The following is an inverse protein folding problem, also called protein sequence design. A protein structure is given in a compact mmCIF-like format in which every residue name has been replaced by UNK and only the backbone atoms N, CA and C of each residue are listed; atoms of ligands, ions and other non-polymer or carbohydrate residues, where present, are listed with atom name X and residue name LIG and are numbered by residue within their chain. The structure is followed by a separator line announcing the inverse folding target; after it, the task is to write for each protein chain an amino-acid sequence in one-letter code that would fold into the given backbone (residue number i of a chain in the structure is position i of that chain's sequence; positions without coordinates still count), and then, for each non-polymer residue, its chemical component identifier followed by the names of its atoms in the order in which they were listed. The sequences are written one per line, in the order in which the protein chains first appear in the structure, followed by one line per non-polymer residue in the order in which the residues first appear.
data_IF_732870349272
#
_entry.id   IF_732870349272
#
_cell.length_a   1.000
_cell.length_b   1.000
_cell.length_c   1.000
_cell.angle_alpha   90.00
_cell.angle_beta   90.00
_cell.angle_gamma   90.00
#
_symmetry.space_group_name_H-M   'P 1'
#
loop_
_entity.id
_entity.type
_entity.pdbx_description
1 polymer ?
#
# COMPACT_ATOMS: atom_id res chain seq x y z
N UNK A 1 19.34 -35.42 -16.99
CA UNK A 1 17.86 -35.19 -16.35
C UNK A 1 17.76 -35.35 -14.89
N UNK A 2 18.16 -34.82 -14.06
CA UNK A 2 17.46 -35.41 -12.34
C UNK A 2 16.67 -34.40 -12.82
N UNK A 3 15.33 -34.17 -12.83
CA UNK A 3 14.42 -33.26 -12.20
C UNK A 3 14.23 -33.04 -10.71
N UNK A 4 15.04 -32.08 -10.27
CA UNK A 4 14.95 -31.70 -9.08
C UNK A 4 13.85 -30.82 -8.75
N UNK A 5 12.70 -31.36 -8.90
CA UNK A 5 11.10 -30.96 -8.38
C UNK A 5 11.52 -30.72 -7.10
N UNK A 6 12.11 -29.40 -6.68
CA UNK A 6 12.57 -28.50 -5.84
C UNK A 6 10.62 -28.50 -4.89
N UNK A 7 10.50 -29.23 -4.03
CA UNK A 7 9.84 -29.03 -3.25
C UNK A 7 9.28 -28.21 -2.62
N UNK A 8 9.41 -26.99 -2.96
CA UNK A 8 9.13 -26.02 -2.35
C UNK A 8 7.63 -25.45 -2.28
N UNK A 9 7.50 -25.95 -0.73
CA UNK A 9 5.87 -26.22 -0.26
C UNK A 9 5.42 -24.63 0.59
N UNK A 10 6.56 -23.50 0.25
CA UNK A 10 5.74 -22.36 0.70
C UNK A 10 4.99 -20.97 -0.80
N UNK A 11 4.63 -20.56 -0.17
CA UNK A 11 3.75 -19.26 -1.20
C UNK A 11 4.76 -19.25 -2.03
N UNK A 12 4.33 -19.58 -3.80
CA UNK A 12 4.54 -18.97 -4.55
C UNK A 12 3.95 -18.41 -5.83
N UNK A 13 4.05 -17.09 -5.90
CA UNK A 13 2.84 -16.45 -6.88
C UNK A 13 2.87 -16.96 -8.30
N UNK A 14 3.98 -17.63 -8.76
CA UNK A 14 4.41 -17.42 -10.09
C UNK A 14 3.72 -19.30 -10.06
N UNK A 15 3.75 -20.31 -9.26
CA UNK A 15 3.35 -21.98 -9.45
C UNK A 15 1.74 -21.53 -9.31
N UNK A 16 1.38 -22.53 -9.97
CA UNK A 16 -0.20 -22.79 -9.64
C UNK A 16 -0.40 -23.50 -8.24
N UNK A 17 -1.10 -22.72 -7.43
CA UNK A 17 -1.29 -23.01 -6.32
C UNK A 17 -2.35 -22.83 -5.94
N UNK A 18 -3.27 -23.62 -5.08
CA UNK A 18 -4.87 -23.27 -4.54
C UNK A 18 -4.74 -21.93 -3.60
N UNK A 19 -5.34 -20.97 -3.72
CA UNK A 19 -5.19 -19.49 -3.26
C UNK A 19 -5.86 -19.49 -1.90
N UNK A 20 -7.05 -20.41 -1.32
CA UNK A 20 -7.32 -20.30 -0.17
C UNK A 20 -6.58 -21.33 0.38
N UNK A 21 -4.53 -21.97 0.17
CA UNK A 21 -4.13 -22.53 1.30
C UNK A 21 -2.84 -21.44 1.16
N UNK A 22 -2.22 -20.88 0.27
CA UNK A 22 -1.34 -19.75 0.20
C UNK A 22 -1.85 -18.70 1.52
N UNK A 23 -0.68 -18.89 1.98
CA UNK A 23 -0.85 -18.18 3.56
C UNK A 23 -1.87 -18.41 4.62
N UNK A 24 -2.66 -19.74 4.62
CA UNK A 24 -3.51 -19.94 5.31
C UNK A 24 -2.83 -20.46 6.89
N UNK A 25 -1.82 -20.48 7.27
CA UNK A 25 -0.54 -20.56 8.16
C UNK A 25 -0.75 -19.08 8.94
N UNK A 26 -1.15 -18.28 8.38
CA UNK A 26 -0.83 -16.97 8.51
C UNK A 26 -1.93 -16.37 9.95
N UNK A 27 -1.96 -16.89 10.77
CA UNK A 27 -3.36 -16.60 11.67
C UNK A 27 -3.15 -16.27 13.37
N UNK A 28 -3.54 -14.72 12.67
CA UNK A 28 -3.13 -13.86 14.31
C UNK A 28 -3.75 -14.00 15.50
N UNK A 29 -2.69 -13.88 16.42
CA UNK A 29 -3.72 -13.93 17.83
C UNK A 29 -4.79 -12.53 18.21
N UNK A 30 -4.89 -12.51 18.91
CA UNK A 30 -5.17 -11.31 19.67
C UNK A 30 -4.16 -10.31 20.21
N UNK A 31 -3.43 -9.13 19.65
CA UNK A 31 -2.79 -8.11 19.67
C UNK A 31 -2.80 -6.36 19.68
N UNK A 32 -2.47 -5.63 19.88
CA UNK A 32 -2.87 -4.31 20.31
C UNK A 32 -1.21 -3.88 20.08
N UNK A 33 -1.35 -3.16 19.34
CA UNK A 33 0.10 -1.88 18.92
C UNK A 33 0.05 -0.63 19.27
N UNK A 34 0.88 0.20 19.51
CA UNK A 34 0.73 1.96 19.90
C UNK A 34 1.31 2.56 18.76
N UNK A 35 0.61 3.71 18.56
CA UNK A 35 1.07 4.54 17.59
C UNK A 35 0.48 3.96 15.56
N UNK A 36 1.56 4.49 14.95
CA UNK A 36 0.60 3.56 13.68
C UNK A 36 1.26 1.80 13.42
N UNK A 37 1.96 1.43 14.37
CA UNK A 37 2.62 0.03 14.81
C UNK A 37 3.66 -0.38 13.59
N UNK A 38 4.76 -1.19 14.18
CA UNK A 38 5.55 -2.02 13.41
C UNK A 38 5.42 -3.37 12.71
N UNK A 39 6.06 -3.76 11.73
CA UNK A 39 6.11 -4.85 10.68
C UNK A 39 6.97 -5.70 11.98
N UNK A 40 8.05 -5.18 12.94
CA UNK A 40 8.46 -5.35 13.65
C UNK A 40 7.95 -5.86 14.57
N UNK A 41 7.17 -5.04 15.10
CA UNK A 41 6.70 -5.86 16.70
C UNK A 41 5.21 -6.42 16.31
N UNK A 42 4.42 -6.29 15.21
CA UNK A 42 3.44 -7.25 14.77
C UNK A 42 4.53 -8.35 14.17
N UNK A 43 5.33 -8.55 14.12
CA UNK A 43 5.98 -10.30 13.73
C UNK A 43 6.32 -11.14 14.96
N UNK A 44 6.08 -10.41 15.94
CA UNK A 44 5.77 -11.28 17.25
C UNK A 44 5.18 -12.17 17.70
N UNK A 45 3.59 -11.99 16.62
CA UNK A 45 2.64 -12.19 16.84
C UNK A 45 2.51 -13.87 15.40
N UNK A 46 2.62 -12.77 13.87
CA UNK A 46 2.32 -13.72 12.84
C UNK A 46 3.11 -12.11 12.04
N UNK A 47 4.33 -12.54 11.83
CA UNK A 47 4.94 -11.89 10.33
C UNK A 47 4.24 -11.44 9.08
N UNK A 48 4.45 -10.50 8.46
CA UNK A 48 3.35 -10.58 7.19
C UNK A 48 4.60 -10.52 6.08
N UNK A 49 3.81 -11.28 5.40
CA UNK A 49 4.57 -11.60 4.13
C UNK A 49 5.01 -10.49 3.04
N UNK A 50 6.04 -9.44 2.65
CA UNK A 50 6.07 -8.75 1.65
C UNK A 50 6.60 -8.95 0.39
N UNK A 51 6.75 -9.84 0.03
CA UNK A 51 7.34 -10.82 -1.19
C UNK A 51 8.99 -10.63 -1.14
N UNK A 52 9.49 -10.12 0.44
CA UNK A 52 10.78 -10.46 0.36
C UNK A 52 11.44 -11.22 -0.44
N UNK A 53 11.07 -12.83 -0.20
CA UNK A 53 12.00 -14.01 -0.94
C UNK A 53 10.98 -14.61 -2.15
N UNK A 54 9.89 -14.04 -2.29
CA UNK A 54 8.30 -14.38 -3.12
C UNK A 54 8.57 -14.02 -4.35
N UNK A 55 8.28 -13.03 -4.24
CA UNK A 55 8.35 -11.75 -5.67
C UNK A 55 9.40 -11.95 -6.39
N UNK A 56 9.44 -11.86 -7.95
CA UNK A 56 10.19 -12.19 -9.06
C UNK A 56 10.08 -11.41 -10.02
N UNK A 57 10.77 -9.81 -10.18
CA UNK A 57 11.20 -9.01 -11.00
C UNK A 57 11.10 -9.94 -12.57
N UNK A 58 10.34 -9.06 -13.34
CA UNK A 58 10.68 -9.31 -14.76
C UNK A 58 11.46 -8.07 -15.67
N UNK A 59 11.43 -6.85 -14.89
CA UNK A 59 11.88 -5.98 -15.76
C UNK A 59 11.10 -4.80 -16.14
N UNK A 60 9.67 -4.94 -15.49
CA UNK A 60 8.90 -4.12 -16.11
C UNK A 60 8.77 -2.60 -15.93
N UNK A 61 9.24 -2.06 -14.89
CA UNK A 61 9.49 -0.84 -14.58
C UNK A 61 11.05 -0.75 -14.63
N UNK A 62 11.94 -1.01 -15.94
CA UNK A 62 13.40 -0.26 -15.82
C UNK A 62 13.31 0.69 -15.84
N UNK A 63 14.24 1.83 -14.98
CA UNK A 63 14.50 3.13 -15.31
C UNK A 63 13.87 3.88 -14.79
N UNK A 64 12.53 3.39 -14.02
CA UNK A 64 11.19 3.98 -13.43
C UNK A 64 11.76 4.88 -12.36
N UNK A 65 10.85 5.78 -11.62
CA UNK A 65 11.86 6.65 -10.55
C UNK A 65 10.15 6.76 -9.69
N UNK A 66 9.58 6.05 -8.57
CA UNK A 66 8.79 6.16 -7.88
C UNK A 66 8.78 6.80 -6.95
N UNK A 67 7.88 7.03 -5.78
CA UNK A 67 7.54 7.72 -4.57
C UNK A 67 6.70 6.93 -3.87
N UNK A 68 6.59 6.04 -2.82
CA UNK A 68 5.80 5.13 -1.82
C UNK A 68 5.51 5.68 -0.65
N UNK A 69 4.28 6.19 -0.41
CA UNK A 69 4.00 6.87 0.91
C UNK A 69 3.96 5.61 2.09
N UNK A 70 4.41 5.76 3.00
CA UNK A 70 3.77 4.19 3.25
C UNK A 70 4.76 3.34 3.64
N UNK A 71 5.81 3.24 2.69
CA UNK A 71 6.81 2.28 2.31
C UNK A 71 7.20 1.38 2.99
N UNK A 72 7.83 1.65 4.13
CA UNK A 72 8.13 1.20 5.36
C UNK A 72 7.75 -0.12 6.04
N UNK A 73 6.59 -0.73 5.42
CA UNK A 73 5.67 -1.90 6.05
C UNK A 73 4.33 -1.99 4.89
N UNK A 74 4.07 -3.07 5.43
CA UNK A 74 2.98 -3.51 5.06
C UNK A 74 2.57 -3.57 3.28
N UNK A 75 1.35 -3.06 3.13
CA UNK A 75 1.11 -2.96 1.81
C UNK A 75 2.68 -1.87 0.83
N UNK A 76 2.68 -1.04 1.43
CA UNK A 76 3.64 -0.19 0.52
C UNK A 76 5.00 -0.89 0.62
N UNK A 77 5.56 -1.62 1.73
CA UNK A 77 6.59 -2.50 1.42
C UNK A 77 6.82 -3.04 0.53
N UNK A 78 5.84 -4.37 0.68
CA UNK A 78 5.60 -5.14 -0.52
C UNK A 78 6.06 -4.34 -1.74
N UNK A 79 5.05 -3.37 -2.28
CA UNK A 79 5.16 -2.37 -3.63
C UNK A 79 6.40 -1.85 -3.91
N UNK A 80 6.99 -1.33 -2.74
CA UNK A 80 8.42 -1.15 -3.12
C UNK A 80 9.37 -1.97 -3.14
N UNK A 81 9.32 -2.84 -2.43
CA UNK A 81 9.93 -4.19 -3.18
C UNK A 81 10.23 -4.77 -4.26
N UNK A 82 8.63 -4.94 -4.76
CA UNK A 82 8.30 -5.08 -6.57
C UNK A 82 8.67 -4.28 -7.34
N UNK A 83 8.79 -2.68 -7.01
CA UNK A 83 9.17 -1.64 -8.09
C UNK A 83 10.50 -1.91 -8.31
N UNK A 84 11.43 -2.31 -7.09
CA UNK A 84 12.87 -2.19 -7.44
C UNK A 84 12.87 -3.50 -8.10
N UNK A 85 12.56 -4.65 -7.49
CA UNK A 85 12.72 -5.90 -8.53
C UNK A 85 12.32 -5.86 -10.14
N UNK A 86 11.71 -4.94 -10.09
CA UNK A 86 10.78 -4.79 -12.09
C UNK A 86 12.08 -3.51 -12.17
N UNK A 87 13.17 -2.93 -11.64
CA UNK A 87 13.77 -1.98 -12.26
C UNK A 87 13.92 -0.59 -11.87
N UNK A 88 12.83 -0.22 -10.93
CA UNK A 88 12.89 1.21 -10.88
C UNK A 88 13.59 1.86 -9.66
N UNK A 89 13.94 2.82 -9.04
CA UNK A 89 14.52 3.88 -8.60
C UNK A 89 13.30 4.25 -7.48
N UNK A 90 13.37 3.84 -6.11
CA UNK A 90 12.42 3.90 -5.39
C UNK A 90 12.87 4.88 -3.84
N UNK A 91 11.71 5.80 -3.41
CA UNK A 91 11.77 6.73 -2.41
C UNK A 91 10.44 5.92 -1.62
N UNK A 92 10.51 5.95 0.06
CA UNK A 92 9.71 5.67 0.38
C UNK A 92 10.08 6.78 1.61
N UNK A 93 8.26 7.03 1.87
CA UNK A 93 7.80 7.76 3.25
C UNK A 93 7.49 7.11 4.16
N UNK A 94 7.34 7.88 5.74
CA UNK A 94 7.35 6.80 6.58
C UNK A 94 7.34 7.95 7.63
N UNK A 95 6.69 7.33 8.96
CA UNK A 95 6.51 8.38 10.35
C UNK A 95 8.03 8.29 10.82
N UNK A 96 8.63 8.76 11.10
CA UNK A 96 10.20 8.87 11.58
C UNK A 96 10.09 7.24 12.90
N UNK A 97 9.24 7.15 13.82
CA UNK A 97 9.26 6.03 14.49
C UNK A 97 9.48 4.55 13.79
N UNK A 98 8.87 4.43 12.85
CA UNK A 98 8.85 2.99 11.75
C UNK A 98 10.48 3.07 10.93
N UNK A 99 11.54 4.01 11.20
CA UNK A 99 12.60 3.91 10.77
C UNK A 99 13.27 2.59 10.86
N UNK A 100 13.23 1.65 12.14
CA UNK A 100 13.57 0.13 11.41
C UNK A 100 13.08 -0.56 10.58
N UNK A 101 12.13 -0.43 10.03
CA UNK A 101 11.19 -1.02 8.94
C UNK A 101 11.59 -0.48 8.06
N UNK A 102 11.78 0.43 7.69
CA UNK A 102 12.03 1.71 6.43
C UNK A 102 13.32 1.05 6.40
N UNK A 103 14.41 0.98 7.31
CA UNK A 103 16.05 0.39 7.22
C UNK A 103 16.17 -0.75 6.19
N UNK A 104 14.99 -1.56 6.71
CA UNK A 104 15.17 -2.84 6.17
C UNK A 104 14.33 -2.79 4.43
N UNK A 105 13.45 -2.29 4.38
CA UNK A 105 12.88 -1.80 3.16
C UNK A 105 13.80 -2.01 1.97
N UNK A 106 14.63 -0.60 2.54
CA UNK A 106 15.56 0.10 2.14
C UNK A 106 16.77 -0.71 1.54
N UNK A 107 17.22 -1.36 2.89
CA UNK A 107 18.13 -2.58 2.20
C UNK A 107 17.58 -3.56 1.27
N UNK A 108 16.30 -3.99 0.99
CA UNK A 108 16.04 -5.17 0.43
C UNK A 108 15.88 -4.39 -1.61
N UNK A 109 15.58 -2.92 -1.34
CA UNK A 109 15.55 -2.00 -2.60
C UNK A 109 17.09 -1.89 -3.08
N UNK A 110 18.06 -1.48 -2.40
CA UNK A 110 19.48 -1.98 -2.93
C UNK A 110 20.23 -2.93 -3.06
N UNK A 111 19.28 -4.38 -2.80
CA UNK A 111 19.73 -5.29 -2.69
C UNK A 111 19.26 -5.96 -4.35
N UNK A 112 18.18 -4.85 -4.20
CA UNK A 112 17.59 -5.30 -6.41
C UNK A 112 18.66 -4.58 -7.05
N UNK A 113 19.92 -4.25 -6.57
CA UNK A 113 21.10 -3.20 -7.50
C UNK A 113 20.16 -1.51 -8.11
N UNK A 114 19.21 -0.95 -6.81
CA UNK A 114 18.53 0.10 -7.14
C UNK A 114 18.76 0.91 -5.94
N UNK A 115 18.29 2.77 -7.01
CA UNK A 115 18.48 3.41 -5.49
C UNK A 115 17.48 3.55 -4.52
N UNK A 116 17.78 3.29 -3.50
CA UNK A 116 16.89 3.73 -2.43
C UNK A 116 16.96 5.36 -1.71
N UNK A 117 15.37 5.84 -1.15
CA UNK A 117 15.47 6.55 -0.57
C UNK A 117 14.45 6.98 0.93
N UNK A 118 15.11 7.20 1.28
CA UNK A 118 14.37 7.37 2.80
C UNK A 118 13.34 8.49 3.53
N UNK A 119 12.45 9.06 2.84
CA UNK A 119 12.13 10.13 3.62
C UNK A 119 11.07 10.27 4.54
N UNK A 120 11.74 10.38 5.60
CA UNK A 120 10.50 10.19 6.74
C UNK A 120 10.18 11.41 7.20
N UNK A 121 8.79 11.72 7.39
CA UNK A 121 8.27 12.76 7.85
C UNK A 121 6.53 12.94 7.74
N UNK A 122 6.22 13.83 8.65
CA UNK A 122 4.24 13.25 8.96
C UNK A 122 3.41 14.24 7.84
N UNK A 123 2.91 13.68 6.80
CA UNK A 123 1.82 13.96 5.75
C UNK A 123 0.95 14.68 6.53
N UNK A 124 0.77 14.95 7.80
CA UNK A 124 -0.21 15.48 7.97
C UNK A 124 -0.48 16.95 7.69
N UNK A 125 1.22 17.50 7.70
CA UNK A 125 1.62 18.72 7.47
C UNK A 125 1.89 19.13 5.97
N UNK A 126 1.47 20.31 5.04
CA UNK A 126 1.57 20.53 4.05
C UNK A 126 2.82 21.04 3.52
N UNK A 127 3.92 21.46 4.75
CA UNK A 127 5.24 21.68 4.47
C UNK A 127 5.62 19.77 4.23
N UNK A 128 5.77 19.09 4.75
CA UNK A 128 5.91 18.08 4.70
C UNK A 128 5.61 17.15 3.65
N UNK A 129 4.43 17.69 2.82
CA UNK A 129 4.27 16.63 1.58
C UNK A 129 4.66 17.02 0.47
N UNK A 130 4.87 18.85 0.79
CA UNK A 130 5.74 19.60 -0.34
C UNK A 130 6.98 19.26 -0.39
N UNK A 131 7.87 19.07 0.45
CA UNK A 131 9.49 18.64 0.83
C UNK A 131 9.74 17.10 0.32
N UNK A 132 8.11 16.41 0.54
CA UNK A 132 9.09 15.02 0.25
C UNK A 132 8.60 14.67 -1.20
N UNK A 133 8.04 15.21 -1.94
CA UNK A 133 7.74 15.07 -3.36
C UNK A 133 9.48 15.73 -3.68
N UNK A 134 9.54 16.78 -3.36
CA UNK A 134 10.89 17.95 -4.01
C UNK A 134 12.13 17.28 -3.64
N UNK A 135 12.33 16.25 -2.55
CA UNK A 135 13.43 15.79 -2.08
C UNK A 135 13.62 13.88 -2.89
N UNK A 136 12.34 13.73 -3.12
CA UNK A 136 11.90 12.02 -3.56
C UNK A 136 12.67 12.74 -5.66
N UNK A 137 12.06 14.05 -5.99
CA UNK A 137 12.28 14.05 -7.46
C UNK A 137 13.92 14.30 -7.56
N UNK A 138 14.13 15.38 -6.62
CA UNK A 138 15.65 15.52 -6.62
C UNK A 138 16.68 14.46 -6.31
N UNK A 139 16.58 13.85 -5.12
CA UNK A 139 17.62 12.55 -5.47
C UNK A 139 16.94 11.35 -6.35
N UNK A 140 16.22 10.65 -6.63
CA UNK A 140 15.87 10.28 -7.54
C UNK A 140 16.17 10.83 -9.35
N UNK A 141 16.57 11.89 -9.04
CA UNK A 141 16.58 12.31 -10.66
C UNK A 141 15.15 12.52 -11.48
N UNK A 142 14.30 12.73 -10.75
CA UNK A 142 12.82 12.47 -11.80
C UNK A 142 11.55 12.03 -10.93
N UNK A 143 10.61 11.98 -11.24
CA UNK A 143 9.66 11.31 -10.72
C UNK A 143 8.43 10.64 -11.38
N UNK A 144 8.32 9.54 -11.61
CA UNK A 144 7.16 9.44 -13.08
C UNK A 144 6.50 8.01 -12.24
N UNK A 145 6.48 7.47 -11.18
CA UNK A 145 5.32 6.43 -10.35
C UNK A 145 5.07 7.70 -8.69
N UNK A 146 3.61 7.27 -8.58
CA UNK A 146 3.53 8.24 -7.62
C UNK A 146 2.20 7.19 -6.85
N UNK A 147 2.71 6.31 -5.50
CA UNK A 147 1.79 5.77 -4.74
C UNK A 147 1.35 6.59 -3.61
N UNK A 148 0.22 6.99 -3.75
CA UNK A 148 -0.47 7.28 -2.31
C UNK A 148 -0.91 6.45 -1.80
N UNK A 149 -0.40 5.91 -0.57
CA UNK A 149 -0.27 4.12 0.42
C UNK A 149 -0.86 5.05 1.81
N UNK A 150 0.06 5.53 2.16
CA UNK A 150 0.18 5.93 3.56
C UNK A 150 -1.04 6.44 4.02
N UNK A 151 -1.71 5.55 5.43
CA UNK A 151 -2.89 5.90 5.88
C UNK A 151 -3.29 5.08 7.64
N UNK A 152 -4.05 6.35 7.92
CA UNK A 152 -4.27 6.20 9.56
C UNK A 152 -5.47 5.28 9.65
N UNK A 153 -6.12 4.64 10.47
CA UNK A 153 -7.36 3.60 10.68
C UNK A 153 -7.71 3.36 12.45
N UNK A 154 -8.85 4.18 12.85
CA UNK A 154 -8.81 4.08 14.30
C UNK A 154 -10.35 3.51 14.11
N UNK A 155 -10.28 2.12 14.77
CA UNK A 155 -11.80 1.72 15.01
C UNK A 155 -12.54 2.47 16.35
N UNK A 156 -14.08 2.58 15.84
CA UNK A 156 -14.68 3.13 17.30
C UNK A 156 -16.53 2.81 16.96
N UNK A 157 -16.61 2.51 17.32
CA UNK A 157 -18.18 1.73 17.73
C UNK A 157 -19.16 2.67 17.51
N UNK A 158 -18.98 3.74 18.02
CA UNK A 158 -20.12 5.13 18.42
C UNK A 158 -19.72 6.23 18.18
N UNK A 159 -20.39 7.01 17.12
CA UNK A 159 -19.77 7.90 16.68
C UNK A 159 -19.77 9.04 17.18
N UNK A 160 -20.69 8.94 18.54
CA UNK A 160 -20.24 10.17 19.22
C UNK A 160 -19.08 9.93 20.45
N UNK A 161 -18.33 9.03 19.97
CA UNK A 161 -17.22 8.91 20.58
C UNK A 161 -15.61 9.08 19.45
N UNK A 162 -16.30 9.67 18.49
CA UNK A 162 -15.40 9.75 17.38
C UNK A 162 -14.57 11.54 17.96
N UNK A 163 -13.94 11.93 18.50
CA UNK A 163 -13.28 13.16 18.58
C UNK A 163 -13.78 14.12 17.52
N UNK A 164 -13.67 15.05 16.64
CA UNK A 164 -12.91 16.02 16.21
C UNK A 164 -11.76 15.98 15.31
N UNK A 165 -10.56 16.13 16.92
CA UNK A 165 -9.42 15.36 16.10
C UNK A 165 -9.09 14.02 15.65
N UNK A 166 -9.50 13.26 15.90
CA UNK A 166 -9.32 11.81 15.45
C UNK A 166 -10.16 12.24 13.78
N UNK A 167 -10.89 12.61 13.63
CA UNK A 167 -11.79 12.54 12.24
C UNK A 167 -10.70 13.93 11.98
N UNK A 168 -10.20 14.69 11.93
CA UNK A 168 -9.80 15.40 11.76
C UNK A 168 -8.27 14.44 11.07
N UNK A 169 -7.91 14.26 12.08
CA UNK A 169 -6.26 13.62 11.98
C UNK A 169 -6.31 12.41 10.59
N UNK A 170 -7.67 11.56 10.99
CA UNK A 170 -7.98 10.92 9.64
C UNK A 170 -8.12 11.22 8.46
N UNK A 171 -8.56 12.18 8.26
CA UNK A 171 -8.76 13.28 7.01
C UNK A 171 -7.64 13.85 6.43
N UNK A 172 -7.04 14.35 7.69
CA UNK A 172 -5.35 14.95 7.00
C UNK A 172 -4.66 13.67 6.42
N UNK A 173 -4.43 12.73 7.25
CA UNK A 173 -3.60 11.78 6.88
C UNK A 173 -4.25 11.05 5.32
N UNK A 174 -4.96 10.61 5.47
CA UNK A 174 -5.57 9.92 4.10
C UNK A 174 -5.90 10.65 3.04
N UNK A 175 -7.02 11.72 3.08
CA UNK A 175 -7.66 12.36 2.30
C UNK A 175 -6.63 13.79 1.89
N UNK A 176 -6.33 14.27 2.58
CA UNK A 176 -5.22 16.07 1.95
C UNK A 176 -4.17 15.68 2.16
N UNK A 177 -3.65 14.40 2.85
CA UNK A 177 -2.19 14.16 2.31
C UNK A 177 -1.90 13.68 0.69
N UNK A 178 -3.25 12.56 0.88
CA UNK A 178 -2.69 11.95 -0.97
C UNK A 178 -3.70 13.15 -2.20
N UNK A 179 -4.06 14.49 -1.73
CA UNK A 179 -4.45 15.15 -2.56
C UNK A 179 -3.50 16.51 -2.27
N UNK A 180 -2.31 16.89 -1.29
CA UNK A 180 -1.37 17.55 -1.25
C UNK A 180 -0.08 16.94 -1.82
N UNK A 181 0.19 16.03 -1.73
CA UNK A 181 1.75 15.41 -2.38
C UNK A 181 1.13 15.11 -4.08
N UNK A 182 0.04 14.71 -4.48
CA UNK A 182 -0.50 14.53 -5.63
C UNK A 182 -0.51 15.73 -6.69
N UNK A 183 -0.78 17.33 -5.88
CA UNK A 183 -0.62 18.22 -6.30
C UNK A 183 0.77 18.77 -6.56
N UNK A 184 1.77 18.73 -6.12
CA UNK A 184 3.29 18.53 -5.81
C UNK A 184 3.87 17.84 -6.56
N UNK A 185 3.31 16.62 -6.80
CA UNK A 185 4.13 15.85 -7.97
C UNK A 185 3.54 16.03 -9.14
N UNK A 186 2.77 16.61 -9.59
CA UNK A 186 1.89 17.06 -10.84
C UNK A 186 3.04 17.55 -11.63
N UNK A 187 3.28 18.77 -11.46
CA UNK A 187 4.25 19.14 -12.35
C UNK A 187 5.76 18.75 -12.40
N UNK A 188 5.87 17.88 -11.94
CA UNK A 188 7.40 16.87 -12.12
C UNK A 188 7.17 15.64 -12.93
N UNK A 189 5.69 15.22 -13.11
CA UNK A 189 5.17 14.07 -13.85
C UNK A 189 5.06 14.41 -15.49
N UNK A 190 6.05 13.22 -16.22
CA UNK A 190 5.76 13.64 -17.65
C UNK A 190 4.28 12.85 -18.23
N UNK A 191 3.98 12.91 -19.81
CA UNK A 191 3.49 11.98 -20.61
C UNK A 191 3.81 10.31 -20.07
N UNK A 192 3.63 9.20 -19.73
CA UNK A 192 3.51 8.35 -19.49
C UNK A 192 3.88 7.80 -17.79
N UNK A 193 3.44 8.94 -16.88
CA UNK A 193 3.85 8.45 -15.73
C UNK A 193 2.25 8.29 -15.49
N UNK A 194 2.40 7.73 -14.04
CA UNK A 194 1.12 7.02 -13.46
C UNK A 194 0.87 7.45 -11.90
N UNK A 195 0.42 7.62 -11.03
CA UNK A 195 -0.49 8.00 -9.73
C UNK A 195 -1.63 6.63 -9.36
N UNK A 196 -1.59 6.07 -8.13
CA UNK A 196 -2.02 4.99 -7.58
C UNK A 196 -2.25 4.87 -6.59
N UNK A 197 -3.57 5.13 -6.29
CA UNK A 197 -4.01 5.46 -4.69
C UNK A 197 -4.29 4.42 -4.00
N UNK A 198 -3.92 4.05 -2.74
CA UNK A 198 -4.40 3.22 -2.29
C UNK A 198 -5.75 3.42 -1.69
N UNK A 199 -7.35 2.98 -1.71
CA UNK A 199 -8.75 3.38 -1.10
C UNK A 199 -8.49 2.03 -0.57
N UNK A 200 -9.38 1.22 -0.23
CA UNK A 200 -9.93 -0.26 0.47
C UNK A 200 -11.44 -0.56 0.37
N UNK A 201 -11.67 -1.53 0.15
CA UNK A 201 -13.23 -2.30 0.23
C UNK A 201 -14.17 -1.63 1.29
N UNK A 202 -13.52 -1.20 1.90
CA UNK A 202 -14.26 -0.09 2.92
C UNK A 202 -14.97 1.74 2.03
N UNK A 203 -14.41 1.71 1.06
CA UNK A 203 -15.15 2.18 0.16
C UNK A 203 -16.48 2.32 -0.55
N UNK A 204 -16.33 0.98 -0.09
CA UNK A 204 -17.77 0.28 -1.10
C UNK A 204 -19.01 -0.65 0.11
N UNK A 205 -18.27 -1.35 1.16
CA UNK A 205 -18.73 -2.00 2.36
C UNK A 205 -18.18 -1.25 3.55
N UNK A 206 -18.40 -0.27 4.01
CA UNK A 206 -18.24 0.81 5.15
C UNK A 206 -18.93 -0.55 6.55
N UNK A 207 -18.15 -0.43 7.26
CA UNK A 207 -18.14 -1.44 8.51
C UNK A 207 -18.38 -0.17 9.47
N UNK A 208 -19.72 -0.49 10.57
CA UNK A 208 -19.91 0.42 11.25
C UNK A 208 -19.09 0.98 12.24
N UNK A 209 -18.07 0.29 12.93
CA UNK A 209 -16.96 0.86 13.63
C UNK A 209 -15.79 1.88 12.59
N UNK A 210 -15.85 1.72 11.67
CA UNK A 210 -14.56 3.10 10.78
C UNK A 210 -14.80 3.99 9.77
N UNK A 211 -16.42 4.76 10.75
CA UNK A 211 -17.44 5.50 9.80
C UNK A 211 -16.22 6.57 9.00
N UNK A 212 -15.24 7.38 10.09
CA UNK A 212 -14.48 8.36 9.42
C UNK A 212 -13.37 7.83 8.53
N UNK A 213 -12.59 6.69 8.78
CA UNK A 213 -12.06 6.07 7.92
C UNK A 213 -12.60 5.79 6.36
N UNK A 214 -13.49 4.81 6.39
CA UNK A 214 -14.63 4.68 5.32
C UNK A 214 -14.86 5.74 4.18
N UNK A 215 -15.57 6.73 4.61
CA UNK A 215 -15.26 7.71 3.97
C UNK A 215 -14.23 8.51 3.53
N UNK A 216 -13.06 8.67 4.47
CA UNK A 216 -11.66 9.42 3.56
C UNK A 216 -11.32 7.99 2.51
N UNK A 217 -11.60 6.77 2.25
CA UNK A 217 -11.13 5.61 1.39
C UNK A 217 -11.88 6.03 0.44
N UNK A 218 -13.49 6.56 0.14
CA UNK A 218 -15.00 6.85 -0.65
C UNK A 218 -13.93 8.02 -1.06
N UNK A 219 -13.51 9.06 -0.67
CA UNK A 219 -12.58 10.16 -1.22
C UNK A 219 -11.65 9.87 -1.70
N UNK A 220 -10.62 9.45 -1.81
CA UNK A 220 -9.69 8.77 -2.20
C UNK A 220 -9.79 7.99 -3.73
N UNK A 221 -10.89 7.51 -3.06
CA UNK A 221 -11.37 6.56 -4.77
C UNK A 221 -11.69 7.27 -5.56
N UNK A 222 -12.87 8.20 -5.38
CA UNK A 222 -13.50 9.99 -6.19
C UNK A 222 -12.53 10.96 -6.59
N UNK A 223 -11.47 10.83 -5.49
CA UNK A 223 -10.77 11.34 -6.16
C UNK A 223 -9.90 11.21 -7.20
N UNK A 224 -9.24 9.74 -7.24
CA UNK A 224 -8.72 9.22 -8.28
C UNK A 224 -9.34 9.42 -9.48
N UNK A 225 -10.52 9.16 -9.79
CA UNK A 225 -11.46 9.11 -10.89
C UNK A 225 -11.50 10.49 -11.37
N UNK A 226 -11.37 11.77 -9.96
CA UNK A 226 -11.29 13.24 -10.90
C UNK A 226 -10.47 13.49 -11.57
N UNK A 227 -9.16 13.09 -11.16
CA UNK A 227 -7.87 13.42 -11.66
C UNK A 227 -7.62 12.31 -12.28
N UNK A 228 -7.99 11.46 -12.93
CA UNK A 228 -7.82 10.67 -13.87
C UNK A 228 -8.22 11.01 -15.30
N UNK A 229 -9.81 11.45 -14.78
CA UNK A 229 -9.92 12.46 -16.17
C UNK A 229 -9.19 13.79 -16.20
N UNK A 230 -9.00 14.75 -15.76
CA UNK A 230 -7.95 15.86 -15.39
C UNK A 230 -6.56 16.00 -16.11
N UNK A 231 -6.37 14.62 -16.20
CA UNK A 231 -4.41 14.07 -15.83
C UNK A 231 -4.64 13.08 -17.63
N UNK A 232 -5.53 12.63 -17.84
CA UNK A 232 -5.41 11.76 -18.86
C UNK A 232 -5.06 12.44 -20.25
N UNK A 233 -5.22 13.47 -20.41
CA UNK A 233 -5.08 14.67 -21.99
C UNK A 233 -3.48 15.16 -21.82
N UNK A 234 -2.95 14.74 -20.62
CA UNK A 234 -1.72 15.26 -20.34
C UNK A 234 -0.68 13.51 -20.50
N UNK A 235 -1.31 12.96 -20.42
CA UNK A 235 -0.68 11.28 -20.69
C UNK A 235 -0.26 10.65 -19.32
N UNK A 236 -1.13 10.95 -18.39
CA UNK A 236 -0.57 10.69 -16.90
C UNK A 236 -2.05 9.53 -16.97
N UNK A 237 -1.82 9.00 -15.99
CA UNK A 237 -3.03 7.90 -15.58
C UNK A 237 -3.07 7.82 -13.87
N UNK A 238 -4.06 8.07 -13.82
CA UNK A 238 -4.64 7.91 -12.41
C UNK A 238 -5.26 6.47 -12.11
N UNK A 239 -5.13 5.66 -11.16
CA UNK A 239 -5.88 4.68 -10.59
C UNK A 239 -6.19 4.30 -9.39
N UNK A 240 -6.83 3.83 -8.80
CA UNK A 240 -6.51 3.07 -7.36
C UNK A 240 -6.30 1.91 -7.20
N UNK A 241 -6.27 1.25 -6.00
CA UNK A 241 -6.02 -0.37 -5.78
C UNK A 241 -7.07 -0.27 -4.43
N UNK A 242 -8.29 -1.10 -4.28
CA UNK A 242 -9.11 -1.58 -2.98
C UNK A 242 -8.61 -2.76 -2.43
N UNK A 243 -7.69 -2.69 -1.53
CA UNK A 243 -7.06 -3.98 -0.78
C UNK A 243 -8.71 -4.28 0.09
N UNK A 244 -8.82 -5.78 0.58
CA UNK A 244 -9.56 -6.36 1.58
C UNK A 244 -8.64 -6.18 2.87
N UNK A 245 -9.26 -7.03 3.84
CA UNK A 245 -8.40 -7.64 4.74
C UNK A 245 -6.96 -8.22 4.57
N UNK A 246 -5.81 -6.95 4.75
CA UNK A 246 -4.68 -7.33 4.51
C UNK A 246 -4.17 -7.42 6.23
N UNK A 247 -3.04 -8.65 6.34
CA UNK A 247 -2.46 -8.49 6.84
C UNK A 247 -1.14 -7.61 7.52
N UNK A 248 -1.15 -6.54 8.51
CA UNK A 248 -0.20 -5.09 8.10
C UNK A 248 -0.04 -4.46 9.64
N UNK A 249 0.79 -3.70 9.99
CA UNK A 249 1.04 -3.35 11.29
C UNK A 249 -0.73 -1.88 11.25
N UNK A 250 -1.17 -1.44 11.12
CA UNK A 250 -2.42 -0.89 10.67
C UNK A 250 -3.60 -1.64 11.22
N UNK A 251 -3.46 -2.81 11.29
CA UNK A 251 -5.01 -3.42 11.89
C UNK A 251 -4.69 -3.94 13.26
N UNK A 252 -3.74 -4.65 13.73
CA UNK A 252 -3.37 -4.47 15.52
C UNK A 252 -3.05 -2.92 15.86
N UNK A 253 -2.91 -2.04 15.57
CA UNK A 253 -2.53 -0.58 15.72
C UNK A 253 -3.68 0.22 16.04
N UNK A 254 -5.31 -0.27 15.96
CA UNK A 254 -6.23 0.06 16.35
C UNK A 254 -7.36 0.20 15.20
N UNK A 255 -6.68 -0.35 13.86
CA UNK A 255 -7.55 -0.61 12.79
C UNK A 255 -8.55 -1.68 12.60
N UNK A 256 -8.48 -2.92 13.77
CA UNK A 256 -9.46 -3.34 14.35
C UNK A 256 -9.33 -3.63 15.70
N UNK A 257 -10.42 -3.75 16.26
CA UNK A 257 -10.64 -4.42 17.66
C UNK A 257 -9.48 -5.74 17.82
N UNK A 258 -8.47 -6.07 19.09
CA UNK A 258 -8.04 -6.92 19.01
C UNK A 258 -8.56 -8.12 19.10
N UNK A 259 -10.08 -8.44 19.71
CA UNK A 259 -10.73 -10.01 19.83
C UNK A 259 -10.98 -9.89 18.40
N UNK A 260 -11.15 -8.99 17.32
CA UNK A 260 -11.35 -9.44 15.93
C UNK A 260 -10.66 -9.96 15.02
N UNK A 261 -9.07 -9.48 15.29
CA UNK A 261 -8.10 -10.01 14.37
C UNK A 261 -7.91 -11.87 14.57
N UNK A 262 -8.17 -12.62 15.22
CA UNK A 262 -8.41 -13.98 14.74
C UNK A 262 -9.22 -14.72 14.08
N UNK A 263 -10.01 -13.92 13.18
CA UNK A 263 -11.36 -13.99 12.73
C UNK A 263 -11.80 -13.50 11.56
N UNK A 264 -11.16 -12.08 11.33
CA UNK A 264 -11.19 -11.04 10.57
C UNK A 264 -10.45 -11.35 9.39
N UNK A 265 -9.70 -12.14 8.85
CA UNK A 265 -9.91 -12.85 7.33
C UNK A 265 -10.90 -13.48 6.89
N UNK A 266 -11.59 -14.35 7.71
CA UNK A 266 -12.24 -15.55 7.60
C UNK A 266 -13.80 -15.18 6.88
N UNK A 267 -14.09 -14.04 6.29
CA UNK A 267 -15.14 -13.61 5.91
C UNK A 267 -14.97 -13.46 4.52
N UNK A 268 -13.61 -12.89 4.10
CA UNK A 268 -13.72 -13.50 2.60
C UNK A 268 -13.79 -14.88 2.11
N UNK A 269 -14.38 -14.71 0.76
CA UNK A 269 -14.09 -16.08 -0.06
C UNK A 269 -12.96 -16.98 0.19
N UNK A 270 -12.24 -16.25 0.50
CA UNK A 270 -10.55 -17.19 0.74
C UNK A 270 -10.40 -17.78 1.42
N UNK A 271 -11.48 -17.15 2.77
CA UNK A 271 -11.35 -17.29 3.92
C UNK A 271 -9.91 -17.04 4.99
N UNK A 272 -9.00 -16.21 4.72
CA UNK A 272 -7.98 -15.86 5.24
C UNK A 272 -7.58 -14.74 5.37
N UNK A 273 -6.51 -13.92 6.25
CA UNK A 273 -6.16 -12.25 5.30
C UNK A 273 -5.33 -12.53 4.51
N UNK A 274 -5.18 -11.78 3.32
CA UNK A 274 -4.54 -11.59 2.42
C UNK A 274 -3.40 -11.26 3.15
N UNK A 275 -2.33 -11.15 2.42
CA UNK A 275 -0.93 -10.74 2.74
C UNK A 275 -0.61 -9.64 1.83
N UNK A 276 0.51 -8.68 1.96
CA UNK A 276 0.87 -7.31 1.56
C UNK A 276 1.74 -7.91 -0.02
N UNK A 277 2.48 -8.96 0.02
CA UNK A 277 3.06 -9.42 -1.06
C UNK A 277 2.01 -9.65 -2.20
N UNK A 278 0.68 -10.03 -1.86
CA UNK A 278 -0.36 -10.54 -3.29
C UNK A 278 -1.01 -9.11 -3.63
N UNK A 279 -0.49 -8.09 -3.04
CA UNK A 279 -0.79 -6.38 -3.43
C UNK A 279 -0.04 -6.11 -4.79
N UNK A 280 1.18 -6.34 -4.16
CA UNK A 280 2.24 -6.39 -5.19
C UNK A 280 2.17 -6.30 -6.91
N UNK A 281 1.32 -7.38 -7.37
CA UNK A 281 1.38 -7.84 -8.81
C UNK A 281 0.40 -6.33 -8.82
N UNK A 282 -0.60 -6.41 -8.28
CA UNK A 282 -1.58 -4.59 -8.75
C UNK A 282 -1.16 -3.80 -9.30
N UNK A 283 -0.65 -3.33 -7.86
CA UNK A 283 0.45 -1.64 -8.27
C UNK A 283 1.52 -2.08 -9.62
N UNK A 284 2.53 -2.93 -9.56
CA UNK A 284 3.14 -3.22 -10.73
C UNK A 284 2.31 -3.34 -11.99
N UNK A 285 1.07 -4.32 -12.45
CA UNK A 285 0.51 -3.95 -13.34
C UNK A 285 -0.03 -2.44 -13.43
N UNK A 286 -0.84 -1.36 -12.79
CA UNK A 286 -1.24 -0.15 -12.70
C UNK A 286 0.18 0.82 -13.13
N UNK A 287 1.29 0.75 -13.04
CA UNK A 287 2.78 1.09 -13.16
C UNK A 287 2.94 0.93 -14.41
N UNK A 288 3.35 0.04 -14.96
CA UNK A 288 3.14 -0.77 -16.16
C UNK A 288 3.31 0.28 -17.11
N UNK A 289 3.36 -0.23 -18.33
CA UNK A 289 3.06 0.30 -19.97
C UNK A 289 1.93 -0.68 -20.17
N UNK A 290 1.60 -2.12 -19.34
CA UNK A 290 0.61 -2.59 -20.15
C UNK A 290 -0.46 -2.28 -19.97
N UNK A 291 -0.90 -1.35 -18.38
CA UNK A 291 -1.75 -0.90 -18.31
C UNK A 291 -2.24 0.76 -19.12
N UNK A 292 -1.56 0.85 -19.77
CA UNK A 292 -1.60 1.96 -21.07
C UNK A 292 -3.28 2.10 -21.37
N UNK A 293 -4.16 1.65 -21.32
CA UNK A 293 -5.89 1.55 -21.30
C UNK A 293 -6.22 1.81 -19.89
N UNK A 294 -6.04 1.44 -18.97
CA UNK A 294 -6.73 1.37 -17.74
C UNK A 294 -6.24 3.05 -16.99
N UNK A 295 -7.23 3.60 -16.60
CA UNK A 295 -7.58 5.20 -16.31
C UNK A 295 -8.37 5.48 -15.59
N UNK A 296 -8.65 5.60 -14.52
CA UNK A 296 -9.78 5.84 -13.37
C UNK A 296 -10.04 4.91 -12.65
N UNK A 297 -9.54 3.36 -13.12
CA UNK A 297 -10.23 1.97 -12.52
C UNK A 297 -9.96 2.05 -11.30
N UNK A 298 -10.27 1.46 -10.31
CA UNK A 298 -10.29 1.26 -8.72
C UNK A 298 -9.99 -0.56 -9.35
N UNK A 299 -8.86 -1.29 -8.96
CA UNK A 299 -8.58 -2.71 -8.91
C UNK A 299 -8.58 -2.76 -7.49
N UNK A 300 -9.62 -4.33 -7.26
CA UNK A 300 -10.36 -4.69 -6.63
C UNK A 300 -9.06 -6.14 -5.86
N UNK A 301 -8.21 -6.05 -4.77
CA UNK A 301 -7.56 -7.24 -4.38
C UNK A 301 -8.17 -7.63 -2.87
N UNK A 302 -9.16 -8.26 -2.61
CA UNK A 302 -10.23 -8.19 -1.12
C UNK A 302 -10.50 -9.49 -0.96
N UNK A 303 -9.86 -11.16 -1.91
CA UNK A 303 -10.65 -12.23 -1.37
C UNK A 303 -11.95 -13.07 -2.00
N UNK A 304 -12.08 -11.23 -3.00
CA UNK A 304 -13.60 -11.98 -3.34
C UNK A 304 -14.69 -11.25 -2.71
N UNK A 305 -14.29 -10.07 -1.89
CA UNK A 305 -15.70 -9.58 -1.56
C UNK A 305 -16.68 -9.22 -2.62
N UNK A 306 -17.76 -8.70 -2.05
CA UNK A 306 -18.63 -8.69 -3.21
C UNK A 306 -18.77 -6.90 -3.38
N UNK A 307 -18.27 -6.34 -4.58
CA UNK A 307 -18.28 -4.97 -4.58
C UNK A 307 -19.39 -4.63 -5.81
N UNK A 308 -19.82 -3.03 -5.55
CA UNK A 308 -20.63 -2.87 -6.62
C UNK A 308 -19.88 -2.21 -8.38
#
# INVERSE_FOLDING_TARGET
MTDHQNDQTGPDQYVMQDPTKMYADKKPDEQYLEGAGTDGEMAQNVPADHGEDTYRGSGRLTGRKALVTGGDSGIGAAVAIAYAREGADVAISYLPEEQEDADRIVSLIEAAGRKAVALPGDITSLQVCEQLVADAVEQLGGLDILVNNAGKQQNVDDITKISDEEFDETFKTNAYATFRITKAAVPHLQPGSTIINTTSIQAYAPSPHLVHYAATKATVNNMAKGLAAQLAPKGIRVNAVAPGPIWTPLQPAGGQPPEALPSAGEQTYLGRWGQPAELAPAHVFLASGESSYVVGETLHVDGGMPTP
#
